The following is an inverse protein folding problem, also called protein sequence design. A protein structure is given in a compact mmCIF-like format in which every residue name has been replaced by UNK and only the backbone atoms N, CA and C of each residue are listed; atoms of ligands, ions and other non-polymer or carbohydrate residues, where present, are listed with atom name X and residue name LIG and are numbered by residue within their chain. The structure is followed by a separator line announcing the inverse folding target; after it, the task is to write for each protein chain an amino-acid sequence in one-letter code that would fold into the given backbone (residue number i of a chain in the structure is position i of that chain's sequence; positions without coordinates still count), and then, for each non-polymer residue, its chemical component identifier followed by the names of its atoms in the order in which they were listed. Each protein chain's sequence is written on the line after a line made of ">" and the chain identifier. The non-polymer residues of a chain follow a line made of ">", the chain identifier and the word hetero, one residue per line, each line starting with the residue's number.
data_IF_876130261469
#
_entry.id   IF_876130261469
#
_cell.length_a   1.000
_cell.length_b   1.000
_cell.length_c   1.000
_cell.angle_alpha   90.00
_cell.angle_beta   90.00
_cell.angle_gamma   90.00
#
_symmetry.space_group_name_H-M   'P 1'
#
loop_
_entity.id
_entity.type
_entity.pdbx_description
1 polymer ?
#
# COMPACT_ATOMS: atom_id res chain seq x y z
N UNK A 1 23.28 -7.86 -38.93
CA UNK A 1 21.83 -8.31 -38.28
C UNK A 1 21.92 -9.65 -37.71
N UNK A 2 21.61 -10.01 -36.30
CA UNK A 2 21.07 -10.80 -35.91
C UNK A 2 20.23 -10.44 -34.62
N UNK A 3 19.41 -10.14 -34.38
CA UNK A 3 18.38 -10.76 -33.07
C UNK A 3 18.17 -10.02 -31.94
N UNK A 4 17.28 -9.22 -31.62
CA UNK A 4 17.01 -8.90 -30.38
C UNK A 4 16.88 -9.56 -29.09
N UNK A 5 17.81 -9.37 -28.38
CA UNK A 5 17.43 -10.06 -27.25
C UNK A 5 16.54 -9.50 -25.79
N UNK A 6 15.41 -8.88 -25.75
CA UNK A 6 14.48 -8.27 -25.18
C UNK A 6 14.85 -9.09 -23.54
N UNK A 7 15.73 -8.30 -22.82
CA UNK A 7 15.82 -9.14 -21.58
C UNK A 7 15.05 -8.79 -20.66
N UNK A 8 14.24 -9.04 -20.34
CA UNK A 8 12.96 -8.50 -18.95
C UNK A 8 12.26 -7.86 -18.71
N UNK A 9 11.25 -7.48 -19.31
CA UNK A 9 9.91 -7.29 -18.51
C UNK A 9 9.95 -7.96 -17.76
N UNK A 10 9.90 -7.42 -16.27
CA UNK A 10 9.49 -8.62 -15.24
C UNK A 10 7.93 -8.18 -15.26
N UNK A 11 7.32 -9.32 -15.17
CA UNK A 11 5.84 -9.28 -15.52
C UNK A 11 5.07 -8.54 -13.91
N UNK A 12 5.22 -6.80 -13.88
CA UNK A 12 4.24 -6.51 -12.62
C UNK A 12 3.24 -7.24 -12.51
N UNK A 13 2.94 -7.86 -11.56
CA UNK A 13 1.58 -8.95 -11.40
C UNK A 13 0.56 -7.19 -11.11
N UNK A 14 -1.13 -7.20 -11.37
CA UNK A 14 -1.78 -6.43 -11.33
C UNK A 14 -2.14 -6.33 -9.97
N UNK A 15 -2.16 -5.55 -9.61
CA UNK A 15 -3.05 -5.13 -7.23
C UNK A 15 -4.15 -5.20 -7.93
N UNK A 16 -4.94 -5.75 -6.86
CA UNK A 16 -6.12 -4.74 -6.86
C UNK A 16 -6.42 -3.72 -5.65
N UNK A 17 -6.51 -2.43 -6.35
CA UNK A 17 -6.64 -1.50 -5.13
C UNK A 17 -8.28 -0.85 -5.11
N UNK A 18 -8.25 -0.36 -3.75
CA UNK A 18 -9.74 0.20 -3.17
C UNK A 18 -9.74 2.20 -4.23
N UNK A 19 -10.69 2.40 -5.31
CA UNK A 19 -10.54 4.10 -5.54
C UNK A 19 -10.56 4.80 -4.55
N UNK A 20 -9.89 5.73 -4.06
CA UNK A 20 -10.20 6.57 -3.14
C UNK A 20 -11.57 7.55 -3.40
N UNK A 21 -12.70 7.14 -4.08
CA UNK A 21 -13.64 8.75 -4.53
C UNK A 21 -14.91 7.65 -4.74
N UNK A 22 -14.56 6.20 -4.94
CA UNK A 22 -16.17 5.55 -5.06
C UNK A 22 -15.55 3.89 -3.89
N UNK A 23 -14.42 3.93 -3.46
CA UNK A 23 -14.61 2.63 -3.17
C UNK A 23 -14.33 1.16 -3.97
N UNK A 24 -15.10 1.36 -5.33
CA UNK A 24 -14.34 0.59 -6.18
C UNK A 24 -13.33 -0.16 -5.99
N UNK A 25 -13.28 -1.83 -6.02
CA UNK A 25 -11.80 -2.65 -6.14
C UNK A 25 -11.98 -2.38 -7.60
N UNK A 26 -10.27 -1.54 -7.97
CA UNK A 26 -10.00 -2.17 -9.66
C UNK A 26 -8.64 -2.72 -9.55
N UNK A 27 -8.51 -3.68 -10.41
CA UNK A 27 -7.35 -4.21 -10.87
C UNK A 27 -6.31 -3.02 -12.00
N UNK A 28 -4.98 -2.82 -11.35
CA UNK A 28 -4.12 -2.07 -11.76
C UNK A 28 -2.58 -2.27 -11.42
N UNK A 29 -2.50 -2.58 -12.99
CA UNK A 29 -1.20 -3.22 -13.49
C UNK A 29 -0.26 -1.64 -12.81
N UNK A 30 1.10 -2.33 -12.47
CA UNK A 30 2.03 -1.34 -11.59
C UNK A 30 2.88 -1.29 -12.70
N UNK A 31 2.94 -2.12 -13.66
CA UNK A 31 4.69 -2.01 -14.58
C UNK A 31 3.73 -0.67 -15.69
N UNK A 32 2.48 -0.86 -15.74
CA UNK A 32 2.08 0.58 -16.98
C UNK A 32 1.04 1.27 -16.31
N UNK A 33 1.94 2.23 -15.01
CA UNK A 33 1.33 3.21 -14.66
C UNK A 33 1.25 4.95 -15.51
N UNK A 34 2.20 4.44 -16.61
CA UNK A 34 2.11 5.92 -17.66
C UNK A 34 1.04 5.83 -18.23
N UNK A 35 -0.13 4.69 -18.44
CA UNK A 35 -0.91 4.99 -19.15
C UNK A 35 -2.12 5.79 -18.11
N UNK A 36 -2.07 5.97 -17.42
CA UNK A 36 -2.96 6.72 -16.17
C UNK A 36 -4.04 6.09 -15.88
N UNK A 37 -4.37 4.71 -15.67
CA UNK A 37 -5.40 4.09 -14.86
C UNK A 37 -6.44 4.99 -14.45
N UNK A 38 -7.63 4.69 -14.34
CA UNK A 38 -8.63 5.23 -14.25
C UNK A 38 -9.62 4.46 -13.45
N UNK A 39 -10.59 4.74 -12.36
CA UNK A 39 -11.48 3.57 -12.00
C UNK A 39 -12.44 3.09 -12.89
N UNK A 40 -12.57 1.93 -13.11
CA UNK A 40 -14.13 1.38 -13.92
C UNK A 40 -15.01 1.66 -13.72
N UNK A 41 -15.24 2.51 -13.09
CA UNK A 41 -16.61 2.52 -12.46
C UNK A 41 -17.15 4.10 -11.95
N UNK A 42 -16.43 4.91 -11.13
CA UNK A 42 -16.39 6.36 -11.71
C UNK A 42 -15.63 7.29 -12.53
N UNK A 43 -14.55 6.57 -13.39
CA UNK A 43 -13.92 7.04 -14.26
C UNK A 43 -12.81 8.07 -13.93
N UNK A 44 -12.90 8.59 -12.78
CA UNK A 44 -11.89 9.10 -11.73
C UNK A 44 -10.58 8.10 -11.80
N UNK A 45 -8.93 9.03 -11.91
CA UNK A 45 -8.02 8.98 -11.79
C UNK A 45 -7.52 7.85 -10.18
N UNK A 46 -7.16 6.69 -10.70
CA UNK A 46 -6.52 5.47 -9.51
C UNK A 46 -5.38 6.89 -8.90
N UNK A 47 -5.43 6.79 -7.58
CA UNK A 47 -4.81 7.37 -6.64
C UNK A 47 -3.51 6.81 -5.75
N UNK A 48 -2.21 6.16 -6.24
CA UNK A 48 -1.30 5.55 -5.53
C UNK A 48 -0.43 5.95 -5.13
N UNK A 49 -0.48 7.71 -5.35
CA UNK A 49 0.27 8.80 -4.54
C UNK A 49 0.16 8.95 -3.42
N UNK A 50 -0.80 7.98 -2.59
CA UNK A 50 -1.02 8.23 -1.51
C UNK A 50 -1.67 7.11 -0.15
N UNK A 51 -1.62 6.83 0.72
CA UNK A 51 -2.19 5.46 1.38
C UNK A 51 -3.04 5.29 0.57
N UNK A 52 -3.63 4.36 0.33
CA UNK A 52 -4.73 3.55 -0.10
C UNK A 52 -5.76 2.94 0.89
N UNK A 53 -6.78 2.82 1.15
CA UNK A 53 -7.69 2.26 2.26
C UNK A 53 -7.91 1.07 2.01
N UNK A 54 -7.65 0.31 3.36
CA UNK A 54 -8.22 -0.85 2.87
C UNK A 54 -8.93 -1.42 4.21
N UNK A 55 -9.86 -2.30 3.89
CA UNK A 55 -10.83 -2.94 5.03
C UNK A 55 -10.64 -4.88 5.08
N UNK A 56 -11.14 -5.38 6.28
CA UNK A 56 -11.37 -7.29 6.66
C UNK A 56 -11.62 -7.52 5.07
N UNK A 57 -12.40 -7.10 4.11
CA UNK A 57 -12.63 -7.57 2.89
C UNK A 57 -11.83 -7.33 1.84
N UNK A 58 -10.69 -6.74 1.83
CA UNK A 58 -9.95 -6.17 1.17
C UNK A 58 -8.55 -6.27 1.23
N UNK A 59 -7.99 -6.55 2.46
CA UNK A 59 -6.97 -6.22 2.93
C UNK A 59 -5.72 -7.43 2.18
N UNK A 60 -6.32 -9.00 2.37
CA UNK A 60 -5.59 -9.87 2.02
C UNK A 60 -5.35 -10.37 0.34
N UNK A 61 -6.57 -9.96 -0.84
CA UNK A 61 -6.45 -9.55 -1.84
C UNK A 61 -5.16 -8.61 -2.45
N UNK A 62 -5.02 -7.60 -1.57
CA UNK A 62 -4.39 -6.36 -1.86
C UNK A 62 -2.78 -6.66 -1.77
N UNK A 63 -2.59 -7.49 -0.69
CA UNK A 63 -1.29 -7.45 -0.18
C UNK A 63 -0.55 -8.91 -0.87
N UNK A 64 -1.21 -9.31 -1.31
CA UNK A 64 -0.84 -10.80 -2.08
C UNK A 64 -1.08 -10.82 -3.31
N UNK A 65 -1.26 -9.66 -3.94
CA UNK A 65 -1.70 -9.43 -5.44
C UNK A 65 -0.51 -8.38 -5.85
N UNK A 66 -0.21 -7.72 -5.09
CA UNK A 66 1.17 -6.96 -5.06
C UNK A 66 2.63 -7.25 -5.28
N UNK A 67 3.15 -7.06 -6.79
CA UNK A 67 4.52 -7.66 -7.13
C UNK A 67 5.49 -6.60 -6.04
N UNK A 68 5.09 -5.47 -5.53
CA UNK A 68 6.20 -4.75 -5.21
C UNK A 68 6.26 -4.83 -3.38
N UNK A 69 6.81 -3.93 -2.82
CA UNK A 69 6.54 -4.08 -1.17
C UNK A 69 5.75 -3.10 -1.05
N UNK A 70 4.48 -3.96 0.58
CA UNK A 70 3.34 -2.93 0.86
C UNK A 70 3.76 -2.34 2.51
N UNK A 71 3.54 -1.37 2.44
CA UNK A 71 3.85 -0.35 3.39
C UNK A 71 1.93 -0.20 3.95
N UNK A 72 1.63 -0.78 5.01
CA UNK A 72 0.19 -0.88 6.12
C UNK A 72 0.44 0.19 7.12
N UNK A 73 -0.07 1.35 7.10
CA UNK A 73 -0.33 2.12 8.55
C UNK A 73 -1.82 1.79 9.45
N UNK A 74 -1.61 0.97 10.40
CA UNK A 74 -2.48 0.23 10.93
C UNK A 74 -3.33 1.86 12.06
N UNK A 75 -4.24 2.39 12.13
CA UNK A 75 -4.56 3.67 12.72
C UNK A 75 -6.03 3.53 13.01
N UNK A 76 -6.50 4.76 13.81
CA UNK A 76 -8.38 4.89 14.12
C UNK A 76 -8.34 6.62 13.71
N UNK A 77 -9.46 6.86 12.88
CA UNK A 77 -9.81 8.81 13.20
C UNK A 77 -9.52 9.24 14.53
N UNK A 78 -9.65 8.74 15.70
CA UNK A 78 -9.25 9.83 16.84
C UNK A 78 -7.83 9.51 17.35
N UNK A 79 -7.18 9.04 16.77
CA UNK A 79 -5.76 8.86 17.04
C UNK A 79 -4.94 10.03 17.08
N UNK A 80 -4.38 11.08 17.72
CA UNK A 80 -3.79 12.37 17.78
C UNK A 80 -2.20 11.86 16.77
N UNK A 81 -0.99 10.67 17.91
CA UNK A 81 -0.32 10.32 17.02
C UNK A 81 -0.34 9.91 15.56
N UNK A 82 -1.14 9.40 15.06
CA UNK A 82 -1.42 8.68 13.69
C UNK A 82 -1.87 9.47 12.60
N UNK A 83 -2.80 10.66 12.94
CA UNK A 83 -2.31 11.96 12.10
C UNK A 83 -1.06 12.90 12.01
N UNK A 84 -0.22 12.38 12.83
CA UNK A 84 1.13 12.93 13.38
C UNK A 84 2.39 12.48 12.26
N UNK A 85 1.87 11.15 11.99
CA UNK A 85 2.55 9.94 10.83
C UNK A 85 2.05 10.69 9.46
N UNK A 86 0.65 10.50 9.28
CA UNK A 86 -0.29 10.79 8.07
C UNK A 86 0.68 11.44 6.94
N UNK A 87 0.73 12.87 7.12
CA UNK A 87 1.58 13.22 6.31
C UNK A 87 2.93 12.83 5.77
N UNK A 88 3.89 12.21 6.34
CA UNK A 88 5.27 11.34 5.98
C UNK A 88 4.31 10.22 5.27
N UNK A 89 3.82 9.56 5.38
CA UNK A 89 3.46 8.47 4.57
C UNK A 89 2.53 8.98 3.06
N UNK A 90 2.07 10.06 3.08
CA UNK A 90 1.47 10.80 1.92
C UNK A 90 2.94 10.85 1.26
N UNK A 91 3.20 11.35 1.98
CA UNK A 91 4.83 11.79 1.53
C UNK A 91 5.94 10.49 0.52
N UNK A 92 5.80 9.37 1.60
CA UNK A 92 6.14 7.84 1.23
C UNK A 92 5.79 7.68 -0.13
N UNK A 93 4.63 7.71 -0.25
CA UNK A 93 3.51 7.31 -1.11
C UNK A 93 3.70 7.97 -2.64
N UNK A 94 3.53 9.20 -2.37
CA UNK A 94 4.32 10.03 -3.53
C UNK A 94 5.56 9.63 -4.21
N UNK A 95 6.37 9.64 -3.35
CA UNK A 95 8.03 9.36 -3.48
C UNK A 95 8.55 8.11 -4.36
N UNK A 96 7.60 7.08 -4.00
CA UNK A 96 7.79 5.72 -4.48
C UNK A 96 6.33 4.88 -5.23
N UNK A 97 5.53 5.65 -6.00
CA UNK A 97 4.84 5.01 -6.92
C UNK A 97 5.39 4.09 -7.59
N UNK A 98 4.69 2.75 -7.22
CA UNK A 98 4.80 1.94 -8.36
C UNK A 98 6.30 1.01 -8.02
N UNK A 99 6.75 1.82 -7.24
CA UNK A 99 8.06 1.03 -6.65
C UNK A 99 7.09 0.59 -4.73
N UNK A 100 6.22 1.20 -4.03
CA UNK A 100 5.86 0.62 -3.06
C UNK A 100 4.75 0.96 -3.56
N UNK A 101 3.76 -0.24 -2.15
CA UNK A 101 2.34 0.66 -2.35
C UNK A 101 1.88 1.08 -1.06
N UNK A 102 1.44 1.87 -0.92
CA UNK A 102 0.90 1.95 1.04
C UNK A 102 -0.46 2.13 1.06
N UNK A 103 -0.78 1.78 1.94
CA UNK A 103 -2.08 1.15 2.61
C UNK A 103 -2.36 1.83 4.05
N UNK A 104 -3.37 2.25 4.23
CA UNK A 104 -3.65 2.53 5.32
C UNK A 104 -5.46 1.41 6.11
N UNK A 105 -5.43 1.06 7.62
CA UNK A 105 -6.23 0.19 7.83
C UNK A 105 -6.72 0.45 8.99
N UNK A 106 -7.75 0.61 9.20
CA UNK A 106 -8.76 1.52 10.17
C UNK A 106 -9.22 0.49 11.22
N UNK A 107 -8.21 0.14 12.57
CA UNK A 107 -8.14 -0.65 13.45
C UNK A 107 -9.65 -0.77 14.16
N UNK A 108 -10.23 0.11 14.14
CA UNK A 108 -11.97 -0.09 15.01
C UNK A 108 -12.91 -0.56 13.92
N UNK A 109 -12.71 -0.41 12.47
CA UNK A 109 -13.15 -0.67 11.59
C UNK A 109 -12.91 -2.11 10.73
N UNK A 110 -12.02 -2.74 11.08
CA UNK A 110 -11.31 -3.86 10.67
C UNK A 110 -10.81 -4.63 11.19
N UNK A 111 -11.58 -4.92 12.62
CA UNK A 111 -11.13 -5.66 13.87
C UNK A 111 -10.64 -6.69 13.65
N UNK A 112 -10.93 -7.57 12.79
CA UNK A 112 -10.31 -9.05 12.47
C UNK A 112 -9.26 -9.05 11.95
N UNK A 113 -8.59 -8.17 10.78
CA UNK A 113 -7.60 -8.21 10.35
C UNK A 113 -6.38 -7.09 11.36
N UNK A 114 -6.75 -6.58 12.20
CA UNK A 114 -6.01 -5.43 13.43
C UNK A 114 -5.63 -6.68 14.27
N UNK A 115 -6.84 -7.46 14.86
CA UNK A 115 -6.73 -9.38 15.55
C UNK A 115 -5.55 -9.79 15.23
N UNK A 116 -5.79 -10.28 13.67
CA UNK A 116 -4.67 -11.40 13.54
C UNK A 116 -3.17 -10.71 13.34
N UNK A 117 -2.90 -9.75 13.20
CA UNK A 117 -1.84 -8.98 13.03
C UNK A 117 -1.65 -9.08 14.03
N UNK A 118 -1.95 -8.54 15.61
CA UNK A 118 -1.55 -8.44 16.93
C UNK A 118 -1.59 -6.87 16.95
N UNK A 119 -2.49 -6.40 16.35
CA UNK A 119 -2.36 -4.58 16.63
C UNK A 119 -2.83 -4.19 17.90
N UNK A 120 -1.79 -4.08 19.00
CA UNK A 120 -2.11 -3.54 20.89
C UNK A 120 -1.94 -2.08 20.62
N UNK A 121 -1.33 -1.52 19.53
CA UNK A 121 -1.25 0.06 19.52
C UNK A 121 -1.27 0.67 18.26
N UNK A 122 -1.94 2.21 18.57
CA UNK A 122 -1.53 2.47 16.94
C UNK A 122 -1.22 3.88 17.19
N UNK A 123 -0.23 4.43 16.34
CA UNK A 123 0.04 4.15 15.06
C UNK A 123 0.76 2.46 14.71
N UNK A 124 0.17 1.67 14.15
CA UNK A 124 1.72 0.67 13.85
C UNK A 124 1.25 -0.03 12.27
N UNK A 125 2.75 -0.07 11.89
CA UNK A 125 3.16 0.02 10.49
C UNK A 125 3.66 -1.29 10.48
N UNK A 126 3.26 -1.79 8.99
CA UNK A 126 3.89 -3.11 9.10
C UNK A 126 4.09 -2.56 7.71
N UNK A 127 5.49 -3.77 7.37
CA UNK A 127 5.76 -3.65 5.74
C UNK A 127 5.88 -5.70 5.19
N UNK A 128 5.00 -5.80 4.31
CA UNK A 128 4.59 -6.76 3.59
C UNK A 128 5.75 -7.26 2.22
N UNK A 129 5.87 -7.75 2.09
CA UNK A 129 6.53 -8.68 0.54
C UNK A 129 5.90 -9.66 0.27
N UNK A 130 5.36 -9.88 -0.94
CA UNK A 130 4.82 -11.44 -1.21
C UNK A 130 3.85 -11.88 -0.13
N UNK A 131 2.78 -10.99 0.23
CA UNK A 131 1.97 -11.22 1.73
C UNK A 131 2.47 -11.69 2.54
N UNK A 132 3.55 -11.15 2.98
CA UNK A 132 4.52 -11.86 4.25
C UNK A 132 5.15 -10.71 4.65
N UNK A 133 4.76 -10.28 6.46
CA UNK A 133 5.69 -9.60 6.87
C UNK A 133 6.91 -9.73 6.79
N UNK A 134 7.45 -8.35 6.68
CA UNK A 134 9.14 -8.28 6.24
C UNK A 134 9.83 -7.27 7.65
N UNK A 135 8.85 -6.89 8.13
CA UNK A 135 9.18 -6.02 9.26
C UNK A 135 8.04 -5.30 10.14
N UNK A 136 7.96 -4.65 10.75
CA UNK A 136 6.94 -3.37 11.83
C UNK A 136 7.77 -2.63 12.44
N UNK A 137 7.33 -1.73 12.44
CA UNK A 137 6.90 -0.40 13.74
C UNK A 137 6.08 -0.17 14.58
N UNK A 138 6.70 0.29 15.56
CA UNK A 138 5.13 0.53 16.74
C UNK A 138 5.28 1.95 17.26
N UNK A 139 4.13 2.63 16.77
CA UNK A 139 4.46 4.40 17.25
C UNK A 139 4.61 5.40 16.19
N UNK A 140 5.25 6.53 16.34
CA UNK A 140 4.86 7.63 15.51
C UNK A 140 6.74 7.36 14.46
N UNK A 141 6.80 6.84 13.36
CA UNK A 141 7.61 7.00 12.55
C UNK A 141 8.02 8.02 11.91
N UNK A 142 9.30 8.33 11.06
CA UNK A 142 9.91 9.52 10.92
C UNK A 142 10.21 8.98 9.27
N UNK A 143 10.43 9.53 8.31
CA UNK A 143 10.50 9.07 6.49
C UNK A 143 11.79 8.11 6.69
N UNK A 144 12.71 8.06 7.74
CA UNK A 144 14.29 6.79 7.69
C UNK A 144 13.63 5.67 8.48
N UNK A 145 12.36 5.83 9.52
CA UNK A 145 12.20 4.78 9.98
C UNK A 145 11.23 4.11 8.88
N UNK A 146 10.69 4.33 8.19
CA UNK A 146 9.18 3.63 7.20
C UNK A 146 9.65 4.08 6.00
N UNK A 147 10.87 4.58 5.58
CA UNK A 147 12.10 3.28 4.81
C UNK A 147 12.79 2.21 5.01
N UNK A 148 13.24 2.59 6.14
CA UNK A 148 14.11 1.32 6.62
C UNK A 148 13.25 0.02 6.40
N UNK A 149 12.08 0.19 6.68
CA UNK A 149 10.84 -0.94 7.15
C UNK A 149 10.57 -1.69 5.36
N UNK A 150 10.94 -0.49 4.30
CA UNK A 150 10.83 -1.06 2.95
C UNK A 150 12.16 -0.91 1.65
N UNK A 151 13.20 -0.65 2.36
CA UNK A 151 14.22 -0.55 1.96
C UNK A 151 15.00 -1.97 2.16
N UNK A 152 15.65 -2.94 0.87
CA UNK A 152 16.02 -4.20 1.19
C UNK A 152 16.15 -4.29 -0.31
N UNK A 153 17.05 -4.19 -0.90
CA UNK A 153 17.78 -4.83 -1.77
C UNK A 153 18.71 -5.97 -1.62
#
# INVERSE_FOLDING_TARGET
>A
MPETRSETEATAKPVVVSCVFCGKPNRVDLGRLSAGPKCGECGRPIRLDRPLKVTDADFDRTIQGASVPVLVDFYADWCGPCRIMAPTLDDLAQRRIGELLVLKLDTDASQATASRFGIRGIPTVIAFRNGKESGRHVGVGDMKVLEGLVGGR
#
